data_IF_616018720900
#
_entry.id   IF_616018720900
#
_cell.length_a   1.000
_cell.length_b   1.000
_cell.length_c   1.000
_cell.angle_alpha   90.00
_cell.angle_beta   90.00
_cell.angle_gamma   90.00
#
_symmetry.space_group_name_H-M   'P 1'
#
loop_
_entity.id
_entity.type
_entity.pdbx_description
1 polymer ?
#
# COMPACT_ATOMS: atom_id res chain seq x y z
N UNK A 1 -57.15 4.56 115.23
CA UNK A 1 -57.19 3.51 113.78
C UNK A 1 -55.94 3.49 112.76
N UNK A 2 -55.02 2.77 113.52
CA UNK A 2 -53.90 2.44 112.47
C UNK A 2 -53.38 0.62 112.57
N UNK A 3 -54.16 0.09 111.08
CA UNK A 3 -52.92 -0.69 110.15
C UNK A 3 -52.88 -2.33 110.90
N UNK A 4 -53.34 -3.38 110.32
CA UNK A 4 -53.06 -4.75 109.98
C UNK A 4 -52.01 -4.66 109.70
N UNK A 5 -50.73 -5.96 110.32
CA UNK A 5 -50.19 -7.23 109.49
C UNK A 5 -50.86 -7.70 108.93
N UNK A 6 -50.39 -8.94 108.41
CA UNK A 6 -49.45 -9.24 107.06
C UNK A 6 -50.29 -10.34 106.42
N UNK A 7 -49.45 -10.57 104.87
CA UNK A 7 -49.49 -11.93 104.48
C UNK A 7 -48.59 -12.29 103.37
N UNK A 8 -47.58 -13.03 103.34
CA UNK A 8 -46.56 -13.24 101.96
C UNK A 8 -47.52 -14.26 101.16
N UNK A 9 -47.19 -14.24 99.68
CA UNK A 9 -47.55 -15.23 98.58
C UNK A 9 -46.61 -14.91 97.06
N UNK A 10 -45.26 -15.85 97.79
CA UNK A 10 -44.49 -16.12 95.90
C UNK A 10 -45.56 -17.14 95.24
N UNK A 11 -46.20 -16.69 94.16
CA UNK A 11 -46.03 -18.02 92.69
C UNK A 11 -45.42 -17.25 92.10
N UNK A 12 -45.33 -18.62 91.16
CA UNK A 12 -44.12 -18.63 89.61
C UNK A 12 -44.77 -18.95 88.63
N UNK A 13 -45.07 -18.02 87.25
CA UNK A 13 -44.79 -17.81 85.97
C UNK A 13 -44.16 -17.93 85.02
N UNK A 14 -42.84 -18.76 84.77
CA UNK A 14 -42.55 -19.59 83.81
C UNK A 14 -42.88 -18.87 82.39
N UNK A 15 -41.68 -18.35 81.98
CA UNK A 15 -41.55 -18.26 80.76
C UNK A 15 -42.12 -18.59 79.55
N UNK A 16 -42.97 -18.01 78.75
CA UNK A 16 -43.38 -18.09 77.10
C UNK A 16 -43.27 -16.68 76.79
N UNK A 17 -41.85 -16.55 75.31
CA UNK A 17 -41.46 -15.82 74.63
C UNK A 17 -40.38 -16.09 74.11
N UNK A 18 -40.23 -16.52 72.66
CA UNK A 18 -40.88 -16.42 71.34
C UNK A 18 -40.66 -15.62 70.84
N UNK A 19 -39.24 -16.28 70.12
CA UNK A 19 -38.70 -16.05 68.98
C UNK A 19 -39.10 -15.20 67.85
N UNK A 20 -39.30 -13.90 68.43
CA UNK A 20 -39.35 -12.48 66.75
C UNK A 20 -38.47 -12.02 67.03
N UNK A 21 -37.92 -11.55 67.90
CA UNK A 21 -36.68 -10.30 67.55
C UNK A 21 -35.29 -11.00 67.36
N UNK A 22 -34.89 -12.56 67.25
CA UNK A 22 -33.97 -13.19 67.15
C UNK A 22 -34.14 -13.68 66.01
N UNK A 23 -34.77 -13.69 64.97
CA UNK A 23 -35.28 -14.09 63.90
C UNK A 23 -35.58 -13.01 63.01
N UNK A 24 -35.42 -11.77 63.26
CA UNK A 24 -35.50 -10.60 62.80
C UNK A 24 -34.26 -9.86 62.41
N UNK A 25 -33.50 -9.65 63.88
CA UNK A 25 -32.13 -9.59 63.93
C UNK A 25 -31.35 -10.89 63.19
N UNK A 26 -31.72 -11.79 62.87
CA UNK A 26 -30.89 -12.87 61.90
C UNK A 26 -30.92 -12.92 60.87
N UNK A 27 -32.34 -12.30 60.20
CA UNK A 27 -32.44 -11.50 58.83
C UNK A 27 -31.83 -10.50 58.43
N UNK A 28 -32.06 -9.41 59.63
CA UNK A 28 -31.09 -8.71 59.05
C UNK A 28 -29.54 -8.85 58.98
N UNK A 29 -29.08 -9.32 60.10
CA UNK A 29 -27.86 -9.91 59.99
C UNK A 29 -27.46 -10.91 58.45
N UNK A 30 -27.86 -11.58 58.09
CA UNK A 30 -28.10 -12.59 57.02
C UNK A 30 -28.24 -11.36 55.74
N UNK A 31 -29.16 -10.48 55.82
CA UNK A 31 -28.81 -9.83 54.92
C UNK A 31 -27.60 -8.36 54.53
N UNK A 32 -27.21 -8.09 55.79
CA UNK A 32 -25.83 -7.78 55.99
C UNK A 32 -24.58 -8.65 55.24
N UNK A 33 -24.92 -9.95 55.55
CA UNK A 33 -23.43 -11.04 55.49
C UNK A 33 -23.59 -11.49 54.05
N UNK A 34 -24.94 -11.14 52.98
CA UNK A 34 -24.33 -11.29 51.61
C UNK A 34 -24.11 -10.15 51.11
N UNK A 35 -23.30 -8.95 51.80
CA UNK A 35 -23.21 -7.45 50.69
C UNK A 35 -21.63 -7.43 51.18
N UNK A 36 -21.21 -8.57 51.26
CA UNK A 36 -19.34 -8.56 51.24
C UNK A 36 -18.78 -8.35 49.79
N UNK A 37 -19.14 -7.05 49.15
CA UNK A 37 -18.68 -6.61 48.38
C UNK A 37 -17.05 -6.78 48.31
N UNK A 38 -16.51 -7.45 47.03
CA UNK A 38 -15.23 -7.65 47.24
C UNK A 38 -14.65 -5.99 46.99
N UNK A 39 -13.44 -5.52 47.79
CA UNK A 39 -13.21 -4.00 47.65
C UNK A 39 -12.80 -3.63 46.48
N UNK A 40 -13.37 -2.51 45.84
CA UNK A 40 -12.87 -2.43 44.13
C UNK A 40 -11.01 -2.00 44.14
N UNK A 41 -10.40 -2.95 42.74
CA UNK A 41 -9.12 -2.83 43.10
C UNK A 41 -8.87 -1.65 42.90
N UNK A 42 -7.98 -1.04 43.74
CA UNK A 42 -6.94 0.45 42.81
C UNK A 42 -6.99 0.62 41.64
N UNK A 43 -8.07 1.50 41.47
CA UNK A 43 -7.71 2.50 39.83
C UNK A 43 -6.03 2.71 39.65
N UNK A 44 -5.56 1.96 38.68
CA UNK A 44 -4.12 3.11 38.49
C UNK A 44 -4.22 3.73 37.67
N UNK A 45 -3.45 4.80 37.54
CA UNK A 45 -3.04 5.94 37.04
C UNK A 45 -2.69 5.28 35.65
N UNK A 46 -3.34 6.29 34.75
CA UNK A 46 -2.97 6.48 33.43
C UNK A 46 -2.39 7.52 32.86
N UNK A 47 -1.01 7.72 31.98
CA UNK A 47 -0.96 8.76 31.01
C UNK A 47 -1.94 9.48 30.28
N UNK A 48 -2.09 10.62 29.91
CA UNK A 48 -2.56 11.13 29.51
C UNK A 48 -2.14 10.93 27.88
N UNK A 49 -2.89 10.91 26.69
CA UNK A 49 -2.20 10.88 24.87
C UNK A 49 -2.18 11.89 24.84
N UNK A 50 -2.04 13.70 25.52
CA UNK A 50 -1.81 14.64 24.89
C UNK A 50 -0.87 15.35 25.75
N UNK A 51 -0.48 15.39 27.08
CA UNK A 51 0.14 16.10 27.59
C UNK A 51 1.00 14.92 28.78
N UNK A 52 0.67 13.82 28.32
CA UNK A 52 1.80 12.68 29.22
C UNK A 52 1.64 12.61 30.93
N UNK A 53 0.67 13.75 31.27
CA UNK A 53 0.19 14.03 32.67
C UNK A 53 -0.09 12.53 33.03
N UNK A 54 0.03 12.33 34.56
CA UNK A 54 -0.86 10.86 35.22
C UNK A 54 -2.07 11.54 35.67
N UNK A 55 -3.14 10.52 35.55
CA UNK A 55 -4.70 10.98 35.49
C UNK A 55 -5.15 9.10 36.18
N UNK A 56 -6.35 9.21 36.84
CA UNK A 56 -7.09 8.07 36.86
C UNK A 56 -8.39 8.22 35.96
N UNK A 57 -8.67 7.29 35.01
CA UNK A 57 -9.86 7.33 34.26
C UNK A 57 -10.96 6.78 34.99
N UNK A 58 -12.13 7.66 34.30
CA UNK A 58 -13.33 7.66 34.79
C UNK A 58 -14.54 6.41 34.34
N UNK A 59 -13.74 6.17 32.61
CA UNK A 59 -14.08 4.85 31.99
C UNK A 59 -13.09 4.59 31.37
N UNK A 60 -12.95 3.12 30.72
CA UNK A 60 -12.27 2.86 29.55
C UNK A 60 -12.12 3.24 28.52
N UNK A 61 -12.95 4.16 27.94
CA UNK A 61 -13.09 5.50 26.84
C UNK A 61 -12.43 6.83 27.50
N UNK A 62 -12.08 6.78 28.79
CA UNK A 62 -11.48 7.99 29.01
C UNK A 62 -9.84 7.95 28.61
N UNK A 63 -9.72 8.61 28.07
CA UNK A 63 -7.82 8.87 26.95
C UNK A 63 -6.95 10.29 27.20
N UNK A 64 -8.11 11.16 27.70
CA UNK A 64 -7.44 12.39 28.50
C UNK A 64 -7.26 12.51 29.87
N UNK A 65 -6.66 13.79 30.67
CA UNK A 65 -6.74 14.03 31.86
C UNK A 65 -7.64 15.14 31.72
N UNK A 66 -7.99 15.73 31.18
CA UNK A 66 -9.18 17.01 31.37
C UNK A 66 -9.64 17.30 29.99
N UNK A 67 -10.45 18.34 29.95
CA UNK A 67 -11.37 19.04 29.11
C UNK A 67 -10.37 19.49 27.63
N UNK A 68 -9.64 20.33 28.28
CA UNK A 68 -8.36 21.05 27.02
C UNK A 68 -8.12 19.78 26.08
N UNK A 69 -7.54 18.93 27.19
CA UNK A 69 -6.41 17.56 26.32
C UNK A 69 -7.44 16.61 25.77
N UNK A 70 -8.96 16.42 26.11
CA UNK A 70 -9.88 16.04 25.20
C UNK A 70 -10.15 16.73 23.98
N UNK A 71 -10.48 18.18 24.19
CA UNK A 71 -10.45 18.78 22.33
C UNK A 71 -9.77 18.74 22.12
N UNK A 72 -8.41 18.46 22.33
CA UNK A 72 -6.96 19.10 21.85
C UNK A 72 -6.62 17.24 20.95
N UNK A 73 -7.10 16.51 21.67
CA UNK A 73 -7.44 14.75 21.12
C UNK A 73 -7.99 14.60 19.87
N UNK A 74 -9.32 15.17 20.22
CA UNK A 74 -10.25 14.99 19.24
C UNK A 74 -9.93 15.88 17.88
N UNK A 75 -9.12 16.77 18.09
CA UNK A 75 -8.94 17.26 16.84
C UNK A 75 -7.72 16.51 15.97
N UNK A 76 -6.54 16.45 17.06
CA UNK A 76 -5.68 15.42 16.60
C UNK A 76 -6.10 14.08 15.47
N UNK A 77 -7.50 13.22 16.17
CA UNK A 77 -8.25 12.03 15.53
C UNK A 77 -8.96 12.68 14.63
N UNK A 78 -9.70 13.93 14.33
CA UNK A 78 -10.13 14.63 13.18
C UNK A 78 -8.97 14.99 11.61
N UNK A 79 -8.28 15.50 12.11
CA UNK A 79 -6.96 15.40 11.22
C UNK A 79 -6.19 14.60 10.93
N UNK A 80 -6.12 13.34 11.76
CA UNK A 80 -5.61 11.67 11.13
C UNK A 80 -6.31 11.32 10.53
N UNK A 81 -7.88 11.50 10.89
CA UNK A 81 -9.38 10.86 9.86
C UNK A 81 -9.02 11.71 8.60
N UNK A 82 -8.89 12.61 8.64
CA UNK A 82 -9.16 13.24 7.09
C UNK A 82 -8.16 12.86 6.57
N UNK A 83 -6.46 13.13 6.67
CA UNK A 83 -5.78 12.60 6.34
C UNK A 83 -5.95 11.34 5.52
N UNK A 84 -6.12 10.43 6.27
CA UNK A 84 -6.18 9.16 6.19
C UNK A 84 -7.46 8.75 4.77
N UNK A 85 -8.88 9.61 4.94
CA UNK A 85 -9.62 9.92 3.85
C UNK A 85 -9.13 10.60 2.60
N UNK A 86 -8.87 11.68 2.73
CA UNK A 86 -7.72 12.29 1.59
C UNK A 86 -6.85 10.96 0.84
N UNK A 87 -6.41 10.33 1.49
CA UNK A 87 -5.25 9.01 0.71
C UNK A 87 -6.02 8.23 -0.16
N UNK A 88 -7.71 7.91 0.88
CA UNK A 88 -8.35 6.92 -0.03
C UNK A 88 -8.59 7.19 -1.18
N UNK A 89 -9.06 8.71 -0.80
CA UNK A 89 -9.57 9.29 -2.15
C UNK A 89 -8.48 9.29 -3.66
N UNK A 90 -7.02 9.79 -3.06
CA UNK A 90 -6.60 9.73 -4.18
C UNK A 90 -6.08 8.38 -4.61
N UNK A 91 -6.18 7.64 -3.91
CA UNK A 91 -6.21 6.01 -4.59
C UNK A 91 -7.47 5.50 -5.56
N UNK A 92 -8.48 6.08 -4.98
CA UNK A 92 -9.79 5.40 -6.01
C UNK A 92 -9.36 6.26 -7.13
N UNK A 93 -9.81 7.57 -6.51
CA UNK A 93 -9.16 8.88 -8.26
C UNK A 93 -8.15 8.20 -8.67
N UNK A 94 -6.86 7.92 -8.64
CA UNK A 94 -6.32 7.33 -9.20
C UNK A 94 -6.41 5.71 -9.94
N UNK A 95 -6.91 5.00 -9.28
CA UNK A 95 -7.34 3.92 -9.94
C UNK A 95 -8.49 3.82 -10.94
N UNK A 96 -9.06 5.04 -10.26
CA UNK A 96 -10.55 5.15 -11.92
C UNK A 96 -9.47 6.08 -13.30
N UNK A 97 -9.03 7.04 -12.71
CA UNK A 97 -7.80 7.41 -14.25
C UNK A 97 -7.43 6.26 -14.78
N UNK A 98 -6.88 5.42 -14.53
CA UNK A 98 -6.25 3.71 -14.82
C UNK A 98 -7.14 2.96 -15.25
N UNK A 99 -8.79 3.20 -14.94
CA UNK A 99 -9.27 1.90 -15.49
C UNK A 99 -9.84 2.84 -16.89
N UNK A 100 -10.03 4.18 -16.55
CA UNK A 100 -10.21 5.33 -17.86
C UNK A 100 -9.60 5.54 -19.09
N UNK A 101 -8.07 4.68 -18.42
CA UNK A 101 -7.30 5.31 -19.79
C UNK A 101 -8.01 4.33 -21.35
N UNK A 102 -7.49 5.51 -22.35
CA UNK A 102 -7.81 5.33 -23.84
C UNK A 102 -6.87 4.04 -24.16
N UNK A 103 -7.12 2.95 -25.17
CA UNK A 103 -6.56 2.43 -25.76
C UNK A 103 -5.17 2.84 -26.69
N UNK A 104 -5.32 4.32 -26.98
CA UNK A 104 -4.14 5.52 -27.03
C UNK A 104 -3.31 5.53 -26.45
N UNK A 105 -3.53 5.87 -25.49
CA UNK A 105 -2.88 6.02 -24.20
C UNK A 105 -1.64 4.77 -23.66
N UNK A 106 -2.61 3.59 -23.57
CA UNK A 106 -1.91 2.17 -22.88
C UNK A 106 -0.67 2.02 -23.66
N UNK A 107 -1.32 2.17 -25.09
CA UNK A 107 -0.16 1.95 -26.27
C UNK A 107 1.05 2.61 -26.40
N UNK A 108 0.61 4.13 -25.98
CA UNK A 108 1.89 4.94 -25.66
C UNK A 108 2.78 4.32 -24.39
N UNK A 109 2.23 4.32 -23.09
CA UNK A 109 2.52 3.84 -22.01
C UNK A 109 3.58 3.00 -22.25
N UNK A 110 2.96 1.27 -23.02
CA UNK A 110 3.59 0.22 -22.72
C UNK A 110 5.16 0.85 -24.06
N UNK A 111 4.94 1.37 -24.83
CA UNK A 111 5.74 1.71 -25.77
C UNK A 111 6.98 2.47 -25.06
N UNK A 112 6.37 3.10 -24.59
CA UNK A 112 7.98 4.17 -23.03
C UNK A 112 8.23 3.30 -22.59
N UNK A 113 7.72 2.23 -21.83
CA UNK A 113 8.27 1.27 -21.02
C UNK A 113 9.39 0.41 -21.98
N UNK A 114 8.84 0.26 -23.05
CA UNK A 114 9.54 -0.99 -24.21
C UNK A 114 10.81 -0.30 -25.08
N UNK A 115 10.25 1.26 -25.08
CA UNK A 115 11.64 2.05 -25.74
C UNK A 115 13.01 2.09 -24.37
N UNK A 116 12.34 2.56 -23.03
CA UNK A 116 13.22 2.41 -22.02
C UNK A 116 13.94 1.29 -22.15
N UNK A 117 13.21 0.15 -22.26
CA UNK A 117 13.87 -1.13 -22.14
C UNK A 117 14.82 -1.41 -23.08
N UNK A 118 14.80 -1.48 -24.15
CA UNK A 118 15.27 -1.44 -25.51
C UNK A 118 17.07 -0.62 -25.54
N UNK A 119 16.57 0.59 -25.00
CA UNK A 119 17.70 1.34 -24.97
C UNK A 119 18.96 1.15 -23.50
N UNK A 120 18.41 0.72 -22.70
CA UNK A 120 19.43 0.11 -21.08
C UNK A 120 19.91 -0.99 -21.70
N UNK A 121 19.18 -1.79 -22.41
CA UNK A 121 20.05 -2.94 -22.85
C UNK A 121 20.97 -3.04 -23.58
N UNK A 122 20.85 -1.96 -24.45
CA UNK A 122 21.89 -2.32 -25.67
C UNK A 122 22.65 -1.19 -25.53
N UNK A 123 22.79 -0.32 -24.52
CA UNK A 123 24.07 0.71 -23.78
C UNK A 123 24.22 -0.21 -22.87
N UNK A 124 24.06 -1.00 -22.04
CA UNK A 124 24.41 -1.81 -21.22
C UNK A 124 25.29 -2.86 -21.91
N UNK A 125 24.81 -3.69 -23.06
CA UNK A 125 25.43 -4.77 -23.62
C UNK A 125 26.79 -3.88 -24.43
N UNK A 126 26.90 -2.31 -24.59
CA UNK A 126 27.71 -1.93 -24.97
C UNK A 126 27.87 -1.91 -26.69
N UNK A 127 26.66 -1.64 -27.18
CA UNK A 127 26.55 -2.12 -28.36
C UNK A 127 26.42 -0.35 -29.32
N UNK A 128 27.19 -0.08 -29.88
CA UNK A 128 26.94 1.00 -30.98
C UNK A 128 25.48 1.57 -31.35
N UNK A 129 25.57 1.98 -32.21
CA UNK A 129 24.22 2.77 -33.02
C UNK A 129 24.15 1.69 -34.41
N UNK A 130 23.06 0.85 -33.90
CA UNK A 130 22.47 0.02 -35.20
C UNK A 130 22.64 -0.09 -36.34
N UNK A 131 22.35 1.05 -37.44
CA UNK A 131 22.96 1.52 -38.53
C UNK A 131 24.18 1.76 -38.90
N UNK A 132 25.26 2.67 -37.90
CA UNK A 132 26.32 3.23 -38.22
C UNK A 132 27.61 2.81 -37.49
N UNK A 133 26.99 1.77 -36.58
CA UNK A 133 28.28 1.14 -35.76
C UNK A 133 28.99 2.11 -34.53
N UNK A 134 28.24 3.74 -34.62
CA UNK A 134 28.79 4.49 -34.00
C UNK A 134 29.04 4.62 -32.25
N UNK A 135 29.47 4.99 -31.47
CA UNK A 135 29.15 4.70 -30.07
C UNK A 135 28.08 5.92 -30.15
N UNK A 136 26.97 5.77 -28.80
CA UNK A 136 26.59 6.79 -28.50
C UNK A 136 26.87 7.70 -27.82
N UNK A 137 25.88 9.33 -28.03
CA UNK A 137 26.62 10.68 -27.58
C UNK A 137 26.26 10.52 -26.39
N UNK A 138 26.99 11.49 -25.31
CA UNK A 138 27.07 11.84 -24.04
C UNK A 138 25.62 12.10 -23.98
N UNK A 139 25.08 12.00 -22.58
CA UNK A 139 23.13 12.32 -22.52
C UNK A 139 22.95 13.58 -22.67
N UNK A 140 22.13 14.32 -23.26
CA UNK A 140 22.11 15.44 -23.49
C UNK A 140 20.37 15.78 -22.95
N UNK A 141 19.99 17.36 -22.98
CA UNK A 141 18.47 17.16 -22.56
C UNK A 141 17.78 17.20 -23.55
N UNK A 142 16.58 16.97 -23.77
CA UNK A 142 15.89 15.62 -24.77
C UNK A 142 16.44 14.13 -24.65
N UNK A 143 17.29 13.90 -24.45
CA UNK A 143 17.99 12.66 -24.93
C UNK A 143 19.03 12.56 -25.98
N UNK A 144 20.23 11.60 -25.90
CA UNK A 144 20.60 11.20 -27.19
C UNK A 144 20.61 9.83 -27.90
N UNK A 145 19.77 8.85 -27.23
CA UNK A 145 19.73 7.83 -27.64
C UNK A 145 17.63 7.50 -27.95
N UNK A 146 17.31 7.05 -28.90
CA UNK A 146 16.26 6.57 -29.67
C UNK A 146 16.13 5.07 -29.79
N UNK A 147 14.93 4.38 -29.70
CA UNK A 147 14.84 3.58 -29.81
C UNK A 147 14.55 3.12 -31.03
N UNK A 148 14.60 3.01 -32.34
CA UNK A 148 14.46 2.72 -33.49
C UNK A 148 13.88 1.21 -34.02
N UNK A 149 12.72 0.92 -34.50
CA UNK A 149 11.81 0.19 -35.46
C UNK A 149 12.72 -0.27 -36.73
N UNK A 150 13.29 -1.85 -36.83
CA UNK A 150 13.77 -2.04 -38.29
C UNK A 150 12.47 -1.78 -39.24
N UNK A 151 10.99 -2.52 -38.82
CA UNK A 151 10.04 -2.62 -39.68
C UNK A 151 9.21 -1.76 -39.19
N UNK A 152 8.65 -0.45 -39.79
CA UNK A 152 8.06 0.66 -38.91
C UNK A 152 6.45 -0.33 -37.93
N UNK A 153 6.59 0.62 -36.84
CA UNK A 153 5.11 0.96 -36.06
C UNK A 153 3.75 0.40 -36.99
N UNK A 154 3.61 1.34 -37.99
CA UNK A 154 2.94 1.63 -39.42
C UNK A 154 2.97 0.35 -40.42
N UNK A 155 3.95 0.29 -40.37
CA UNK A 155 3.80 -0.97 -41.64
C UNK A 155 3.62 -2.80 -40.67
N UNK A 156 4.28 -2.83 -39.54
CA UNK A 156 3.79 -3.97 -39.02
C UNK A 156 3.80 -3.95 -37.82
N UNK A 157 2.34 -3.61 -37.24
CA UNK A 157 1.84 -3.23 -35.90
C UNK A 157 2.13 -4.19 -35.21
N UNK A 158 1.90 -5.32 -35.58
CA UNK A 158 2.02 -6.96 -34.94
C UNK A 158 3.93 -6.77 -34.10
N UNK A 159 4.75 -6.78 -34.86
CA UNK A 159 6.46 -6.78 -34.43
C UNK A 159 6.38 -4.98 -33.50
N UNK A 160 5.48 -4.67 -33.00
CA UNK A 160 6.12 -2.53 -32.21
C UNK A 160 6.65 -3.76 -30.90
N UNK A 161 6.74 -4.31 -30.39
CA UNK A 161 7.03 -5.35 -29.02
C UNK A 161 8.10 -5.88 -29.38
N UNK A 162 8.19 -6.47 -29.94
CA UNK A 162 9.25 -7.83 -30.42
C UNK A 162 10.47 -6.68 -30.41
N UNK A 163 11.63 -7.69 -29.11
CA UNK A 163 12.83 -7.25 -28.64
C UNK A 163 13.78 -6.98 -30.00
N UNK A 164 13.55 -8.19 -31.13
CA UNK A 164 14.22 -8.31 -32.07
C UNK A 164 13.62 -7.00 -33.69
N UNK A 165 13.12 -6.24 -33.46
CA UNK A 165 12.57 -5.42 -34.14
C UNK A 165 13.40 -4.15 -33.84
N UNK A 166 13.80 -3.92 -32.45
CA UNK A 166 13.54 -2.66 -31.72
C UNK A 166 15.35 -2.62 -31.34
N UNK A 167 15.97 -1.66 -31.46
CA UNK A 167 17.36 -1.48 -31.42
C UNK A 167 17.75 -0.21 -30.97
N UNK A 168 18.49 0.19 -29.93
CA UNK A 168 19.04 1.48 -29.87
C UNK A 168 19.43 1.98 -30.86
N UNK A 169 19.52 3.33 -31.04
CA UNK A 169 19.88 4.09 -32.23
C UNK A 169 19.56 5.66 -31.96
N UNK A 170 21.31 6.34 -32.47
CA UNK A 170 21.14 7.45 -32.25
C UNK A 170 20.40 8.66 -33.11
N UNK A 171 19.88 9.74 -32.10
CA UNK A 171 19.00 10.83 -32.67
C UNK A 171 19.07 11.02 -33.95
N UNK A 172 20.23 11.37 -34.32
CA UNK A 172 20.82 11.98 -35.87
C UNK A 172 20.55 10.77 -36.53
N UNK A 173 20.12 9.43 -36.67
CA UNK A 173 20.42 8.14 -37.66
C UNK A 173 18.95 8.08 -37.57
N UNK A 174 18.17 8.17 -36.40
CA UNK A 174 17.06 8.09 -36.45
C UNK A 174 15.68 8.89 -36.70
N UNK A 175 16.22 9.95 -37.58
CA UNK A 175 15.02 10.92 -38.21
C UNK A 175 15.00 10.64 -39.81
N UNK A 176 14.48 10.97 -40.26
CA UNK A 176 13.87 10.82 -41.31
C UNK A 176 15.39 11.47 -42.37
N UNK A 177 15.86 10.26 -43.52
CA UNK A 177 16.95 10.45 -44.21
C UNK A 177 17.92 10.21 -43.69
N UNK A 178 18.37 9.53 -42.33
CA UNK A 178 19.00 9.63 -41.45
C UNK A 178 20.14 8.19 -41.40
N UNK A 179 19.11 7.31 -41.60
CA UNK A 179 19.58 5.71 -42.13
C UNK A 179 18.94 4.70 -43.13
N UNK A 180 19.71 4.69 -44.46
CA UNK A 180 18.94 3.60 -45.38
C UNK A 180 18.41 2.50 -44.60
N UNK A 181 17.76 1.35 -45.27
CA UNK A 181 17.04 0.23 -44.77
C UNK A 181 18.29 -0.83 -44.73
N UNK A 182 19.19 -0.65 -45.54
CA UNK A 182 20.25 -1.58 -45.95
C UNK A 182 20.94 -1.96 -44.79
N UNK A 183 21.31 -0.52 -44.20
CA UNK A 183 22.32 -0.14 -43.62
C UNK A 183 21.77 -1.11 -42.07
N UNK A 184 20.45 -0.83 -41.96
CA UNK A 184 19.63 -0.79 -40.62
C UNK A 184 20.10 -2.33 -40.71
N UNK A 185 19.20 -3.17 -41.30
CA UNK A 185 19.09 -4.11 -42.05
C UNK A 185 20.62 -5.09 -41.91
N UNK A 186 21.39 -4.96 -42.26
CA UNK A 186 22.96 -4.86 -41.80
C UNK A 186 23.30 -5.13 -40.27
N UNK A 187 23.09 -3.88 -39.48
CA UNK A 187 23.11 -4.17 -38.34
C UNK A 187 22.40 -4.93 -37.59
N UNK A 188 20.83 -5.60 -37.89
CA UNK A 188 20.31 -6.39 -37.24
C UNK A 188 20.72 -8.13 -37.52
N UNK A 189 21.22 -7.72 -38.77
CA UNK A 189 21.78 -9.42 -39.05
C UNK A 189 22.63 -9.55 -38.09
N UNK A 190 23.83 -8.80 -37.78
CA UNK A 190 24.91 -8.92 -37.23
C UNK A 190 24.67 -9.00 -35.40
N UNK A 191 23.24 -8.59 -34.95
CA UNK A 191 22.77 -8.48 -33.70
C UNK A 191 22.12 -9.96 -33.29
N UNK A 192 21.47 -9.85 -34.13
CA UNK A 192 20.22 -11.82 -33.63
C UNK A 192 20.90 -12.88 -35.07
N UNK A 193 21.70 -12.62 -35.97
CA UNK A 193 21.55 -13.43 -36.71
C UNK A 193 20.83 -13.20 -38.12
N UNK A 194 21.58 -14.14 -39.25
CA UNK A 194 20.42 -13.84 -40.41
C UNK A 194 19.24 -14.76 -39.80
N UNK A 195 18.90 -15.79 -39.92
CA UNK A 195 17.90 -16.58 -39.18
C UNK A 195 16.97 -15.84 -38.58
N UNK A 196 17.41 -15.14 -37.76
CA UNK A 196 16.04 -14.65 -36.77
C UNK A 196 15.93 -13.24 -37.60
N UNK A 197 16.23 -12.62 -38.39
CA UNK A 197 16.37 -11.67 -39.37
C UNK A 197 15.22 -12.07 -40.31
N UNK A 198 15.61 -13.47 -40.83
CA UNK A 198 14.35 -13.99 -42.08
C UNK A 198 13.06 -14.18 -41.45
N UNK A 199 13.41 -14.89 -40.35
CA UNK A 199 11.75 -15.00 -39.90
C UNK A 199 11.54 -13.71 -39.38
N UNK A 200 12.21 -13.07 -38.94
CA UNK A 200 10.80 -11.37 -38.84
C UNK A 200 10.92 -10.60 -40.09
N UNK A 201 11.13 -10.80 -41.35
CA UNK A 201 10.65 -10.37 -41.95
C UNK A 201 9.60 -11.23 -42.85
N UNK A 202 9.85 -12.51 -42.55
CA UNK A 202 8.10 -13.43 -42.79
C UNK A 202 7.49 -13.44 -42.09
N UNK A 203 7.55 -13.03 -40.90
CA UNK A 203 6.73 -12.94 -40.03
C UNK A 203 5.42 -12.04 -40.42
N UNK A 204 4.11 -12.19 -40.64
CA UNK A 204 2.81 -11.57 -41.04
C UNK A 204 1.81 -11.64 -40.01
N UNK A 205 1.80 -12.10 -39.12
CA UNK A 205 0.67 -12.40 -37.91
C UNK A 205 0.44 -11.00 -37.09
N UNK A 206 -1.14 -11.21 -36.75
CA UNK A 206 -1.88 -10.19 -36.10
C UNK A 206 -2.49 -9.89 -35.36
N UNK A 207 -1.65 -10.06 -34.33
CA UNK A 207 -1.94 -10.13 -32.86
C UNK A 207 -2.83 -8.80 -32.88
N UNK A 208 -4.12 -8.51 -32.16
CA UNK A 208 -4.85 -7.64 -31.42
C UNK A 208 -4.74 -7.50 -29.93
N UNK A 209 -3.61 -6.25 -29.54
CA UNK A 209 -3.71 -6.14 -28.42
C UNK A 209 -5.03 -5.82 -27.80
N UNK A 210 -5.53 -6.14 -25.93
CA UNK A 210 -6.61 -5.74 -25.26
C UNK A 210 -5.57 -4.58 -24.61
N UNK A 211 -6.52 -4.29 -24.09
CA UNK A 211 -6.07 -2.92 -22.95
C UNK A 211 -5.17 -3.66 -22.23
N UNK A 212 -5.63 -5.04 -21.50
CA UNK A 212 -4.87 -5.63 -20.42
C UNK A 212 -3.92 -6.38 -20.75
N UNK A 213 -3.58 -5.95 -22.12
CA UNK A 213 -2.46 -6.64 -22.70
C UNK A 213 -1.25 -5.87 -22.80
N UNK A 214 -1.97 -4.58 -23.08
CA UNK A 214 -1.09 -3.31 -23.06
C UNK A 214 -0.59 -3.03 -21.54
N UNK A 215 -1.34 -2.95 -20.85
CA UNK A 215 -0.87 -2.69 -19.01
C UNK A 215 0.27 -3.93 -18.77
N UNK A 216 0.10 -5.23 -19.28
CA UNK A 216 1.11 -6.50 -18.91
C UNK A 216 2.36 -5.90 -19.40
N UNK A 217 2.23 -5.62 -20.67
CA UNK A 217 3.20 -5.59 -21.68
C UNK A 217 4.12 -4.26 -20.73
N UNK A 218 3.32 -2.94 -20.76
CA UNK A 218 3.80 -1.94 -19.76
C UNK A 218 4.89 -2.24 -18.28
N UNK A 219 4.29 -3.41 -17.34
CA UNK A 219 4.34 -3.74 -16.50
C UNK A 219 5.42 -4.69 -16.66
N UNK A 220 5.83 -5.68 -17.34
CA UNK A 220 6.68 -6.35 -17.68
C UNK A 220 7.82 -5.84 -18.19
N UNK A 221 7.81 -4.45 -19.16
CA UNK A 221 8.91 -3.68 -19.49
C UNK A 221 9.74 -2.63 -18.48
N UNK A 222 8.81 -2.16 -17.75
CA UNK A 222 8.84 -1.55 -16.15
C UNK A 222 10.26 -2.60 -15.36
N UNK A 223 9.60 -4.04 -15.22
CA UNK A 223 10.27 -4.80 -14.21
C UNK A 223 11.32 -4.92 -15.10
N UNK A 224 11.76 -5.36 -16.19
CA UNK A 224 12.93 -6.15 -16.93
C UNK A 224 13.69 -4.92 -17.02
N UNK A 225 12.88 -3.20 -17.07
CA UNK A 225 14.03 -2.35 -17.14
C UNK A 225 14.98 -2.22 -15.24
N UNK A 226 13.80 -2.25 -14.29
CA UNK A 226 14.73 -2.20 -13.13
C UNK A 226 15.21 -3.03 -12.66
N UNK A 227 15.00 -4.94 -13.36
CA UNK A 227 16.26 -5.41 -12.79
C UNK A 227 17.87 -5.11 -14.11
N UNK A 228 17.71 -4.77 -15.12
CA UNK A 228 18.72 -4.24 -15.44
C UNK A 228 19.43 -3.24 -14.81
N UNK A 229 19.12 -2.42 -14.54
CA UNK A 229 19.42 -1.61 -13.40
C UNK A 229 19.67 -2.10 -12.52
N UNK A 230 19.28 -3.08 -11.25
CA UNK A 230 19.95 -3.55 -10.63
C UNK A 230 20.59 -4.14 -11.27
N UNK A 231 21.12 -5.35 -11.62
CA UNK A 231 22.08 -6.02 -12.35
C UNK A 231 23.36 -5.13 -12.63
N UNK A 232 23.37 -3.63 -13.31
CA UNK A 232 24.09 -3.01 -13.87
C UNK A 232 24.83 -2.43 -12.57
N UNK A 233 24.17 -2.12 -11.48
CA UNK A 233 24.62 -1.34 -9.61
C UNK A 233 25.16 -2.62 -9.70
N UNK A 234 25.27 -3.35 -9.12
CA UNK A 234 25.78 -4.85 -8.45
C UNK A 234 26.94 -5.18 -9.61
N UNK A 235 27.14 -4.13 -10.86
CA UNK A 235 28.45 -4.96 -11.49
C UNK A 235 28.21 -6.16 -12.15
N UNK A 236 27.19 -6.89 -12.25
CA UNK A 236 26.82 -8.24 -13.07
C UNK A 236 26.98 -7.64 -14.60
N UNK A 237 27.94 -8.52 -15.49
CA UNK A 237 28.10 -8.11 -17.10
C UNK A 237 26.52 -8.43 -17.35
N UNK A 238 25.73 -7.45 -18.06
CA UNK A 238 24.48 -7.92 -18.40
C UNK A 238 24.16 -7.78 -20.16
#
# INVERSE_FOLDING_TARGET
MMQRSPLNRKNRLKSGGGTTSKKFDQACKNALSGLTAKAPKPRKPSRCKVCRGEYFKRSITHKACGTDCAIELARRQREEAARRAQRADRVLDRAKREAMKSYGELIAEAQTAFNAFIRERDIGAGHGCIDCGKPFEPNRPGGSVDAGHYISRGAAPHLRFNENNCFAQRKNCNRPGGTTREAFRAGVEKRIGLAALEDLEADQSSPKWTHDDLRTIRRLYQLKLKDLRAARAEGQAV
#
